data_IF_045431988687
#
_entry.id   IF_045431988687
#
_cell.length_a   1.000
_cell.length_b   1.000
_cell.length_c   1.000
_cell.angle_alpha   90.00
_cell.angle_beta   90.00
_cell.angle_gamma   90.00
#
_symmetry.space_group_name_H-M   'P 1'
#
loop_
_entity.id
_entity.type
_entity.pdbx_description
1 polymer ?
#
# COMPACT_ATOMS: atom_id res chain seq x y z
N UNK A 1 -12.19 2.90 6.34
CA UNK A 1 -10.73 3.61 6.92
C UNK A 1 -11.17 4.49 7.92
N UNK A 2 -9.98 5.13 8.70
CA UNK A 2 -10.23 6.39 9.59
C UNK A 2 -8.71 7.28 8.93
N UNK A 3 -9.15 8.93 8.86
CA UNK A 3 -8.23 9.65 8.41
C UNK A 3 -8.39 10.77 9.03
N UNK A 4 -6.84 11.29 9.27
CA UNK A 4 -6.85 12.46 9.79
C UNK A 4 -5.50 13.59 9.02
N UNK A 5 -6.24 14.49 8.57
CA UNK A 5 -5.42 15.76 7.81
C UNK A 5 -5.36 17.11 8.16
N UNK A 6 -4.15 17.60 7.93
CA UNK A 6 -4.27 18.96 8.38
C UNK A 6 -4.37 19.99 7.41
N UNK A 7 -4.78 19.13 6.15
CA UNK A 7 -5.35 19.97 5.25
C UNK A 7 -6.71 19.94 4.35
N UNK A 8 -7.96 20.60 4.89
CA UNK A 8 -9.30 20.36 4.28
C UNK A 8 -9.34 20.35 2.83
N UNK A 9 -8.73 20.85 1.93
CA UNK A 9 -8.94 20.36 0.78
C UNK A 9 -8.22 19.14 0.23
N UNK A 10 -7.28 19.02 0.70
CA UNK A 10 -6.83 17.81 0.82
C UNK A 10 -7.22 16.50 1.16
N UNK A 11 -8.60 16.50 2.59
CA UNK A 11 -9.20 15.78 2.84
C UNK A 11 -10.64 15.47 2.20
N UNK A 12 -11.16 16.64 1.01
CA UNK A 12 -11.76 16.70 0.56
C UNK A 12 -11.91 15.77 -0.88
N UNK A 13 -10.60 15.95 -1.56
CA UNK A 13 -10.42 15.23 -2.85
C UNK A 13 -9.67 13.95 -2.12
N UNK A 14 -9.33 13.12 -0.77
CA UNK A 14 -8.90 11.75 -0.58
C UNK A 14 -10.13 11.41 -0.36
N UNK A 15 -11.25 12.01 0.19
CA UNK A 15 -12.85 11.15 0.52
C UNK A 15 -13.51 10.89 -1.19
N UNK A 16 -13.34 11.89 -1.97
CA UNK A 16 -13.97 11.31 -3.58
C UNK A 16 -12.99 10.53 -3.93
N UNK A 17 -12.02 10.29 -4.23
CA UNK A 17 -11.16 9.48 -4.36
C UNK A 17 -11.41 8.06 -3.75
N UNK A 18 -11.31 7.85 -2.38
CA UNK A 18 -12.13 6.92 -1.51
C UNK A 18 -13.63 6.53 -2.04
N UNK A 19 -14.42 7.25 -2.57
CA UNK A 19 -15.61 7.00 -2.61
C UNK A 19 -15.85 6.11 -4.41
N UNK A 20 -15.15 6.91 -4.95
CA UNK A 20 -15.19 5.98 -6.26
C UNK A 20 -14.47 5.01 -6.65
N UNK A 21 -13.21 4.57 -5.57
CA UNK A 21 -12.81 3.37 -5.47
C UNK A 21 -13.71 1.87 -4.37
N UNK A 22 -14.90 2.80 -4.04
CA UNK A 22 -15.70 2.22 -2.92
C UNK A 22 -14.89 1.57 -1.98
N UNK A 23 -14.07 2.63 -1.25
CA UNK A 23 -13.51 2.26 0.07
C UNK A 23 -14.25 3.09 1.20
N UNK A 24 -14.59 2.15 1.75
CA UNK A 24 -15.61 2.77 3.12
C UNK A 24 -14.89 3.22 3.60
N UNK A 25 -15.50 4.94 4.50
CA UNK A 25 -14.62 6.05 5.15
C UNK A 25 -15.43 5.78 6.60
N UNK A 26 -15.34 5.01 7.89
CA UNK A 26 -15.58 5.45 9.03
C UNK A 26 -15.73 6.85 9.95
N UNK A 27 -14.57 7.49 9.68
CA UNK A 27 -14.48 8.44 10.60
C UNK A 27 -13.22 9.17 9.47
N UNK A 28 -12.95 10.62 9.57
CA UNK A 28 -12.35 11.67 8.32
C UNK A 28 -12.22 12.75 9.26
N UNK A 29 -11.09 13.57 9.87
CA UNK A 29 -11.06 14.89 10.69
C UNK A 29 -10.12 15.20 10.16
N UNK A 30 -10.42 16.55 9.82
CA UNK A 30 -9.69 18.12 9.21
C UNK A 30 -9.02 18.35 10.70
N UNK A 31 -7.80 18.25 11.11
CA UNK A 31 -6.93 18.37 12.03
C UNK A 31 -6.54 19.99 12.28
N UNK A 32 -6.82 21.13 11.11
CA UNK A 32 -6.53 22.13 11.22
C UNK A 32 -5.25 22.44 11.73
N UNK A 33 -5.06 23.30 12.23
CA UNK A 33 -3.59 24.25 13.40
C UNK A 33 -3.14 23.30 14.61
N UNK A 34 -3.99 22.37 14.63
CA UNK A 34 -3.94 21.39 16.04
C UNK A 34 -3.19 22.01 17.38
N UNK A 35 -4.40 23.19 17.63
CA UNK A 35 -4.13 23.56 19.28
C UNK A 35 -4.71 22.76 19.78
N UNK A 36 -5.06 21.69 19.98
CA UNK A 36 -5.96 21.07 20.81
C UNK A 36 -5.69 19.66 20.58
N UNK A 37 -6.35 19.39 19.48
CA UNK A 37 -6.25 17.85 18.97
C UNK A 37 -4.89 17.86 17.47
N UNK A 38 -4.22 16.94 18.01
CA UNK A 38 -2.92 16.83 17.16
C UNK A 38 -3.28 15.51 16.09
N UNK A 39 -2.29 15.34 15.45
CA UNK A 39 -1.81 13.87 14.77
C UNK A 39 -1.59 12.72 16.06
N UNK A 40 -1.30 12.82 17.47
CA UNK A 40 -1.29 11.70 18.13
C UNK A 40 -2.98 11.00 19.24
N UNK A 41 -3.44 12.34 19.31
CA UNK A 41 -4.61 12.09 20.19
C UNK A 41 -4.99 11.49 18.78
N UNK A 42 -5.45 11.81 17.38
CA UNK A 42 -6.19 11.10 16.56
C UNK A 42 -6.00 9.90 16.21
N UNK A 43 -4.94 9.35 16.30
CA UNK A 43 -3.87 8.43 16.01
C UNK A 43 -4.48 7.21 17.20
N UNK A 44 -4.09 7.48 18.66
CA UNK A 44 -4.79 7.09 20.03
C UNK A 44 -6.58 6.52 19.57
N UNK A 45 -7.10 7.70 19.50
CA UNK A 45 -8.54 7.16 19.16
C UNK A 45 -9.03 6.58 18.21
N UNK A 46 -8.47 6.48 16.84
CA UNK A 46 -8.57 5.44 15.96
C UNK A 46 -8.03 4.29 16.25
N UNK A 47 -6.82 4.04 16.83
CA UNK A 47 -6.72 2.82 17.59
C UNK A 47 -7.48 2.16 18.18
N UNK A 48 -8.23 2.76 18.72
CA UNK A 48 -9.00 2.12 19.95
C UNK A 48 -10.71 1.79 19.36
N UNK A 49 -10.78 2.61 18.19
CA UNK A 49 -11.75 1.70 17.50
C UNK A 49 -11.72 0.86 16.51
N UNK A 50 -12.75 0.13 16.94
CA UNK A 50 -13.09 -1.23 15.97
C UNK A 50 -12.98 -1.50 14.40
N UNK A 51 -13.98 -0.32 14.43
CA UNK A 51 -14.49 -0.58 12.94
C UNK A 51 -13.70 0.61 12.08
N UNK A 52 -12.38 1.23 12.53
CA UNK A 52 -11.41 1.61 11.76
C UNK A 52 -10.50 0.68 11.62
N UNK A 53 -10.19 -0.07 10.35
CA UNK A 53 -9.11 -0.86 10.11
C UNK A 53 -8.07 -0.60 9.49
N UNK A 54 -7.94 0.43 9.05
CA UNK A 54 -6.47 1.44 8.59
C UNK A 54 -6.81 2.71 8.82
N UNK A 55 -5.31 3.27 9.28
CA UNK A 55 -5.40 4.84 9.37
C UNK A 55 -4.42 5.09 8.26
N UNK A 56 -5.65 6.27 7.92
CA UNK A 56 -5.13 7.53 6.72
C UNK A 56 -4.54 8.92 7.19
N UNK A 57 -3.07 8.97 7.28
CA UNK A 57 -2.94 10.46 7.61
C UNK A 57 -1.92 11.39 6.36
N UNK A 58 -2.41 12.20 6.72
CA UNK A 58 -1.49 13.42 5.69
C UNK A 58 -0.99 14.92 7.06
N UNK A 59 0.09 14.80 6.51
CA UNK A 59 0.57 16.01 7.63
C UNK A 59 1.48 16.87 7.05
N UNK A 60 1.73 17.82 6.92
CA UNK A 60 2.57 18.81 6.39
C UNK A 60 3.92 19.18 7.62
N UNK A 61 3.42 19.17 9.42
CA UNK A 61 4.59 18.75 10.19
C UNK A 61 4.26 18.23 11.32
N UNK A 62 5.12 17.43 11.95
CA UNK A 62 4.54 17.03 13.38
C UNK A 62 4.93 18.02 14.34
N UNK A 63 4.31 17.89 15.27
CA UNK A 63 4.56 18.85 16.99
C UNK A 63 5.52 18.41 17.58
N UNK A 64 4.97 16.64 18.22
CA UNK A 64 5.70 16.09 18.84
C UNK A 64 6.07 15.00 18.43
N UNK A 65 7.40 15.04 17.73
CA UNK A 65 7.82 13.62 16.71
C UNK A 65 8.41 12.63 18.05
N UNK A 66 8.81 12.74 18.93
CA UNK A 66 8.96 11.63 19.95
C UNK A 66 7.48 10.89 20.57
N UNK A 67 6.78 11.63 20.74
CA UNK A 67 4.93 11.09 20.77
C UNK A 67 4.82 10.65 19.96
N UNK A 68 5.05 10.93 18.93
CA UNK A 68 4.68 10.41 17.74
C UNK A 68 4.93 8.63 17.30
N UNK A 69 6.24 8.58 17.73
CA UNK A 69 7.07 7.38 17.48
C UNK A 69 6.43 6.40 18.72
N UNK A 70 5.97 7.14 19.92
CA UNK A 70 5.87 6.09 20.64
C UNK A 70 4.75 5.20 20.97
N UNK A 71 3.67 6.13 20.26
CA UNK A 71 2.33 5.77 19.73
C UNK A 71 2.32 5.12 18.50
N UNK A 72 2.69 5.58 17.65
CA UNK A 72 3.03 4.52 15.78
C UNK A 72 3.37 3.41 16.43
N UNK A 73 4.47 3.07 16.96
CA UNK A 73 4.99 1.53 17.54
C UNK A 73 4.24 1.18 18.18
N UNK A 74 3.39 1.32 18.85
CA UNK A 74 2.54 0.49 19.51
C UNK A 74 1.24 0.15 18.65
N UNK A 75 0.78 0.69 17.85
CA UNK A 75 -0.56 0.43 17.06
C UNK A 75 -0.27 -0.38 15.81
N UNK A 76 0.97 0.17 15.06
CA UNK A 76 1.06 -0.78 14.07
C UNK A 76 1.35 -1.92 13.94
N UNK A 77 1.92 -2.99 15.00
CA UNK A 77 1.65 -4.08 14.95
C UNK A 77 0.64 -4.59 14.48
N UNK A 78 -0.71 -3.96 15.02
CA UNK A 78 -2.10 -4.32 14.68
C UNK A 78 -2.84 -3.78 14.12
N UNK A 79 -2.67 -2.48 13.20
CA UNK A 79 -3.74 -1.02 12.89
C UNK A 79 -2.35 -0.52 12.12
N UNK A 80 -2.29 -0.97 10.76
CA UNK A 80 -1.78 -0.17 9.60
C UNK A 80 -2.11 1.27 9.85
N UNK A 81 -0.88 1.91 9.84
CA UNK A 81 -0.65 3.91 9.48
C UNK A 81 -0.02 3.82 8.19
N UNK A 82 -0.85 4.48 7.36
CA UNK A 82 -0.27 4.74 6.08
C UNK A 82 -0.04 6.54 6.03
N UNK A 83 0.87 7.01 6.17
CA UNK A 83 0.87 8.52 6.06
C UNK A 83 1.94 9.21 5.32
N UNK A 84 1.44 10.49 4.28
CA UNK A 84 1.55 11.46 3.42
C UNK A 84 2.22 12.22 3.84
N UNK A 85 3.18 12.53 3.71
CA UNK A 85 4.26 14.07 4.35
C UNK A 85 4.27 14.69 3.30
N UNK A 86 4.39 16.15 3.39
CA UNK A 86 3.66 17.47 2.85
C UNK A 86 5.48 17.94 2.96
N UNK A 87 6.12 18.72 2.85
CA UNK A 87 7.18 19.58 2.92
C UNK A 87 8.36 18.89 2.82
N UNK A 88 8.28 17.53 2.13
CA UNK A 88 10.20 17.01 1.89
C UNK A 88 11.02 17.86 1.86
N UNK A 89 10.63 18.63 0.95
CA UNK A 89 12.59 18.88 0.32
C UNK A 89 12.53 20.75 1.24
N UNK A 90 13.35 21.08 0.79
CA UNK A 90 13.45 22.65 0.81
C UNK A 90 12.65 23.72 0.26
N UNK A 91 11.92 23.39 -0.84
CA UNK A 91 11.07 24.66 -1.18
C UNK A 91 9.72 24.03 -0.81
N UNK A 92 9.50 22.71 -0.54
CA UNK A 92 8.01 22.31 -0.16
C UNK A 92 8.05 22.34 1.55
N UNK A 93 8.96 22.63 2.18
CA UNK A 93 9.36 23.34 3.88
C UNK A 93 9.14 24.65 3.58
N UNK A 94 9.19 25.11 3.20
CA UNK A 94 9.04 26.73 3.26
C UNK A 94 7.81 26.89 2.48
N UNK A 95 7.25 26.30 1.62
CA UNK A 95 5.98 26.46 1.24
C UNK A 95 5.19 25.41 2.57
N UNK A 96 5.31 25.03 3.45
CA UNK A 96 4.70 24.72 4.58
C UNK A 96 4.59 25.68 5.70
N UNK A 97 5.71 26.13 5.93
CA UNK A 97 5.89 27.35 6.81
C UNK A 97 4.57 28.31 6.27
N UNK A 98 4.85 28.82 5.22
CA UNK A 98 4.06 29.98 4.48
C UNK A 98 2.14 29.54 4.91
N UNK A 99 2.04 28.50 4.38
CA UNK A 99 0.52 27.46 4.91
C UNK A 99 0.41 28.10 6.33
N UNK A 100 0.92 26.92 7.09
CA UNK A 100 0.31 26.88 8.58
C UNK A 100 1.23 27.17 9.21
N UNK A 101 2.31 27.99 9.53
CA UNK A 101 3.11 28.67 10.41
C UNK A 101 3.69 27.81 11.38
N UNK A 102 4.00 26.71 10.59
CA UNK A 102 4.74 25.23 11.17
C UNK A 102 6.31 25.07 10.70
N UNK A 103 7.01 24.58 11.73
CA UNK A 103 8.52 24.45 11.05
C UNK A 103 8.07 22.84 10.44
N UNK A 104 8.66 22.46 9.46
CA UNK A 104 9.25 21.50 8.61
C UNK A 104 9.97 21.20 9.81
N UNK A 105 10.27 19.57 9.98
CA UNK A 105 10.97 18.49 10.49
C UNK A 105 12.04 18.05 9.76
N UNK A 106 13.45 17.58 9.90
CA UNK A 106 14.36 17.12 9.08
C UNK A 106 13.34 16.11 8.87
N UNK A 107 13.36 16.11 6.77
CA UNK A 107 12.39 14.58 6.39
C UNK A 107 13.43 13.41 6.67
N UNK A 108 14.71 13.19 6.77
CA UNK A 108 15.94 12.13 7.05
C UNK A 108 15.17 11.17 8.35
N UNK A 109 14.59 12.21 9.51
CA UNK A 109 14.35 11.56 11.05
C UNK A 109 12.74 11.28 10.49
N UNK A 110 12.21 11.99 10.18
CA UNK A 110 10.82 11.53 9.52
C UNK A 110 10.51 10.04 9.25
N UNK A 111 11.82 9.94 7.86
CA UNK A 111 11.67 8.57 7.35
C UNK A 111 12.17 7.48 8.23
N UNK A 112 13.41 8.08 9.24
CA UNK A 112 14.00 7.20 9.84
C UNK A 112 12.51 6.55 11.03
N UNK A 113 11.66 7.22 11.73
CA UNK A 113 10.65 6.99 12.40
C UNK A 113 9.75 6.37 11.78
N UNK A 114 9.24 6.79 10.18
CA UNK A 114 8.29 5.34 9.85
C UNK A 114 9.05 4.34 9.24
N UNK A 115 10.17 4.46 9.55
CA UNK A 115 10.89 2.92 9.32
C UNK A 115 10.88 1.82 10.34
N UNK A 116 11.33 2.76 11.47
CA UNK A 116 11.46 1.76 12.83
C UNK A 116 10.20 1.78 13.20
N UNK A 117 8.93 2.47 13.28
CA UNK A 117 7.30 2.43 13.51
C UNK A 117 6.42 1.57 13.36
N UNK A 118 6.91 1.02 12.01
CA UNK A 118 6.21 0.23 11.00
C UNK A 118 5.48 1.31 10.49
N UNK A 119 4.92 2.27 9.78
CA UNK A 119 4.17 3.44 9.32
C UNK A 119 4.50 3.21 8.12
N UNK A 120 3.39 3.22 7.44
CA UNK A 120 3.66 3.48 5.45
C UNK A 120 3.63 4.50 5.36
N UNK A 121 4.87 4.90 4.75
CA UNK A 121 5.00 6.07 3.99
C UNK A 121 4.71 6.14 2.53
N UNK A 122 4.10 7.21 2.28
CA UNK A 122 3.37 7.19 0.57
C UNK A 122 3.57 8.60 -0.26
N UNK A 123 4.00 8.60 -1.38
CA UNK A 123 4.06 9.97 -1.91
C UNK A 123 3.00 10.59 -2.70
N UNK A 124 1.69 11.02 -2.08
CA UNK A 124 0.93 11.49 -2.47
C UNK A 124 -0.45 10.77 -2.35
N UNK A 125 -1.66 11.78 -3.22
CA UNK A 125 -3.34 10.86 -2.85
C UNK A 125 -3.27 9.79 -3.68
N UNK A 126 -2.63 9.24 -4.59
CA UNK A 126 -3.12 8.17 -5.68
C UNK A 126 -1.95 6.71 -4.53
N UNK A 127 -1.19 7.23 -4.11
CA UNK A 127 -0.07 6.23 -3.10
C UNK A 127 -1.14 5.45 -1.44
N UNK A 128 -1.76 6.79 -1.51
CA UNK A 128 -2.02 6.96 -0.08
C UNK A 128 -3.57 6.26 -0.12
N UNK A 129 -4.59 6.41 -0.99
CA UNK A 129 -5.51 5.78 -1.48
C UNK A 129 -5.77 4.44 -1.99
N UNK A 130 -4.84 3.86 -2.54
CA UNK A 130 -4.40 2.74 -3.30
C UNK A 130 -4.13 2.09 -1.82
N UNK A 131 -2.66 2.41 -0.93
CA UNK A 131 -2.73 1.21 0.13
C UNK A 131 -3.66 1.57 1.14
N UNK A 132 -4.71 2.55 1.41
CA UNK A 132 -6.26 2.22 1.84
C UNK A 132 -6.92 1.04 1.79
N UNK A 133 -7.06 1.28 0.32
CA UNK A 133 -7.69 0.09 -0.58
C UNK A 133 -6.88 -1.19 -0.27
N UNK A 134 -5.70 -1.33 -0.36
CA UNK A 134 -5.33 -2.53 -0.37
C UNK A 134 -5.33 -3.42 1.00
N UNK A 135 -4.77 -2.29 2.28
CA UNK A 135 -4.75 -2.62 3.72
C UNK A 135 -6.22 -2.47 4.35
N UNK A 136 -7.71 -1.81 4.00
CA UNK A 136 -9.14 -2.26 4.38
C UNK A 136 -9.61 -3.46 4.13
N UNK A 137 -9.30 -3.64 2.81
CA UNK A 137 -10.30 -5.12 2.25
C UNK A 137 -9.19 -6.13 1.84
N UNK A 138 -7.66 -6.09 1.75
CA UNK A 138 -7.25 -7.24 1.85
C UNK A 138 -6.57 -7.87 2.99
N UNK A 139 -6.13 -9.35 2.84
CA UNK A 139 -5.25 -10.30 3.58
C UNK A 139 -3.99 -9.43 3.62
N UNK A 140 -3.44 -9.40 4.80
CA UNK A 140 -1.58 -8.95 4.52
C UNK A 140 -0.77 -10.27 4.69
N UNK A 141 -0.15 -10.22 3.47
CA UNK A 141 0.64 -11.11 3.30
C UNK A 141 1.57 -11.73 4.48
N UNK A 142 1.63 -12.84 4.13
CA UNK A 142 2.57 -12.97 5.91
C UNK A 142 3.82 -13.33 5.25
N UNK A 143 4.50 -13.69 4.17
CA UNK A 143 5.64 -13.35 3.55
C UNK A 143 6.19 -12.54 2.68
N UNK A 144 6.91 -12.63 1.27
CA UNK A 144 7.59 -11.40 0.65
C UNK A 144 7.85 -12.89 -0.74
N UNK A 145 7.14 -13.67 -0.72
CA UNK A 145 7.22 -14.42 -2.01
C UNK A 145 6.24 -14.20 -2.93
N UNK A 146 6.43 -13.80 -4.16
CA UNK A 146 5.24 -13.30 -4.99
C UNK A 146 5.37 -13.96 -5.96
N UNK A 147 3.78 -15.20 -6.40
CA UNK A 147 3.66 -15.40 -7.91
C UNK A 147 2.53 -14.08 -8.32
N UNK A 148 3.08 -14.11 -9.85
CA UNK A 148 3.22 -12.87 -10.80
C UNK A 148 1.91 -13.79 -12.13
N UNK A 149 0.89 -13.57 -12.39
CA UNK A 149 -0.09 -14.02 -13.13
C UNK A 149 -0.73 -13.08 -14.34
N UNK A 150 -0.65 -12.82 -15.54
CA UNK A 150 -0.70 -12.02 -16.48
C UNK A 150 -1.52 -12.58 -17.64
N UNK A 151 -2.10 -12.07 -18.34
CA UNK A 151 -2.27 -12.02 -19.92
C UNK A 151 -1.07 -11.50 -20.48
N UNK A 152 -0.84 -10.31 -20.52
CA UNK A 152 0.19 -9.33 -20.71
C UNK A 152 1.90 -9.32 -20.25
N UNK A 153 2.85 -10.06 -21.14
CA UNK A 153 4.17 -10.18 -20.83
C UNK A 153 4.99 -8.76 -20.18
N UNK A 154 4.54 -7.97 -21.05
CA UNK A 154 5.22 -6.86 -20.88
C UNK A 154 4.54 -6.00 -19.20
N UNK A 155 3.75 -6.38 -18.77
CA UNK A 155 3.50 -6.32 -17.34
C UNK A 155 3.96 -6.61 -16.36
N UNK A 156 4.02 -8.56 -16.84
CA UNK A 156 4.57 -9.15 -15.97
C UNK A 156 6.30 -8.74 -15.68
N UNK A 157 7.06 -8.31 -16.82
CA UNK A 157 8.44 -7.73 -16.26
C UNK A 157 8.62 -6.49 -16.00
N UNK A 158 7.85 -5.38 -15.92
CA UNK A 158 7.58 -3.98 -14.78
C UNK A 158 7.11 -4.28 -13.31
N UNK A 159 6.18 -5.53 -13.23
CA UNK A 159 5.66 -6.09 -11.90
C UNK A 159 7.30 -6.64 -11.36
N UNK A 160 8.16 -7.14 -11.89
CA UNK A 160 9.06 -8.10 -11.40
C UNK A 160 10.07 -6.67 -10.83
N UNK A 161 10.17 -5.95 -11.75
CA UNK A 161 11.50 -4.96 -11.37
C UNK A 161 11.03 -4.25 -10.20
N UNK A 162 9.38 -3.79 -10.20
CA UNK A 162 9.03 -3.13 -9.05
C UNK A 162 9.18 -3.94 -7.85
N UNK A 163 8.82 -5.38 -7.88
CA UNK A 163 8.63 -6.08 -6.66
C UNK A 163 10.07 -6.16 -6.10
N UNK A 164 11.17 -6.70 -6.99
CA UNK A 164 12.82 -6.86 -6.63
C UNK A 164 13.30 -5.64 -6.09
N UNK A 165 13.00 -4.54 -6.56
CA UNK A 165 12.86 -2.95 -6.04
C UNK A 165 12.16 -2.47 -4.11
N UNK A 166 10.94 -3.91 -4.31
CA UNK A 166 10.73 -3.56 -2.74
C UNK A 166 10.99 -4.89 -1.91
N UNK A 167 12.18 -5.19 -1.82
CA UNK A 167 11.91 -6.48 -1.07
C UNK A 167 11.29 -7.71 -1.11
N UNK A 168 10.59 -7.87 -2.17
CA UNK A 168 9.74 -8.66 -2.94
C UNK A 168 10.22 -9.91 -3.31
N UNK A 169 10.39 -11.54 -3.32
CA UNK A 169 10.76 -12.43 -3.88
C UNK A 169 9.84 -12.62 -5.39
N UNK A 170 10.45 -12.78 -6.23
CA UNK A 170 9.77 -13.19 -7.27
C UNK A 170 9.93 -15.16 -7.48
N UNK A 171 9.77 -15.42 -7.25
CA UNK A 171 10.30 -17.02 -6.62
C UNK A 171 9.60 -17.86 -7.62
N UNK A 172 10.63 -18.50 -8.60
CA UNK A 172 10.46 -19.46 -9.95
C UNK A 172 9.44 -20.68 -9.35
N UNK A 173 8.47 -20.83 -10.30
CA UNK A 173 7.38 -21.92 -10.09
C UNK A 173 8.44 -23.06 -10.71
N UNK A 174 8.44 -24.15 -9.54
CA UNK A 174 8.87 -25.33 -9.68
C UNK A 174 8.79 -25.88 -11.08
N UNK A 175 9.89 -26.82 -11.61
CA UNK A 175 9.73 -27.08 -12.66
C UNK A 175 9.12 -28.39 -13.02
N UNK A 176 8.66 -29.15 -11.56
CA UNK A 176 7.27 -30.03 -11.58
C UNK A 176 5.84 -29.39 -12.08
N UNK A 177 5.95 -28.14 -11.60
CA UNK A 177 4.52 -27.91 -11.55
C UNK A 177 4.73 -26.83 -13.14
N UNK A 178 5.85 -26.27 -13.75
CA UNK A 178 5.69 -25.83 -14.75
C UNK A 178 5.62 -27.21 -16.15
N UNK A 179 6.20 -28.35 -15.73
CA UNK A 179 5.77 -29.26 -16.55
C UNK A 179 4.03 -29.88 -16.76
N UNK A 180 3.94 -30.14 -15.74
CA UNK A 180 2.31 -30.40 -15.39
C UNK A 180 0.99 -29.21 -16.20
N UNK A 181 1.85 -27.93 -15.79
CA UNK A 181 0.93 -27.08 -16.75
C UNK A 181 0.94 -27.40 -18.20
N UNK A 182 2.35 -26.89 -18.58
CA UNK A 182 2.29 -27.36 -19.89
C UNK A 182 1.89 -28.59 -20.68
N UNK A 183 1.55 -29.82 -19.82
CA UNK A 183 0.95 -30.98 -19.98
C UNK A 183 -0.49 -30.59 -20.46
N UNK A 184 -1.20 -29.12 -19.73
CA UNK A 184 -3.02 -29.48 -19.59
C UNK A 184 -3.11 -27.91 -20.05
N UNK A 185 -2.25 -26.62 -20.57
CA UNK A 185 -2.21 -25.31 -21.05
C UNK A 185 -1.08 -25.21 -23.05
N UNK A 186 -2.06 -24.19 -23.29
CA UNK A 186 -1.20 -24.18 -24.38
C UNK A 186 0.35 -23.96 -24.18
N UNK A 187 1.27 -24.24 -25.07
CA UNK A 187 2.93 -24.61 -25.11
C UNK A 187 3.59 -23.22 -25.23
N UNK A 188 2.87 -22.30 -25.85
CA UNK A 188 3.79 -20.76 -26.03
C UNK A 188 3.08 -20.11 -24.76
N UNK A 189 2.64 -20.44 -23.59
CA UNK A 189 2.56 -19.66 -22.32
C UNK A 189 3.77 -19.80 -21.54
N UNK A 190 3.89 -19.05 -20.94
CA UNK A 190 5.14 -18.63 -19.98
C UNK A 190 4.51 -19.62 -18.64
N UNK A 191 4.93 -20.66 -17.80
CA UNK A 191 5.12 -20.89 -17.06
C UNK A 191 6.07 -20.66 -16.09
N UNK A 192 6.96 -20.16 -16.02
CA UNK A 192 8.20 -19.63 -14.91
C UNK A 192 7.34 -18.56 -14.22
N UNK A 193 7.88 -18.22 -13.46
CA UNK A 193 7.25 -16.47 -12.60
C UNK A 193 8.21 -15.39 -13.29
N UNK A 194 7.25 -14.52 -13.65
CA UNK A 194 5.97 -13.66 -14.25
C UNK A 194 5.05 -14.99 -15.07
N UNK A 195 3.69 -15.74 -14.80
CA UNK A 195 3.46 -16.68 -15.30
C UNK A 195 3.08 -15.61 -16.66
N UNK A 196 2.66 -15.92 -17.64
CA UNK A 196 2.34 -14.98 -19.03
C UNK A 196 1.57 -16.24 -20.25
N UNK A 197 0.09 -15.86 -19.59
CA UNK A 197 -0.75 -16.85 -20.30
C UNK A 197 -1.08 -15.87 -21.67
N UNK A 198 -0.50 -14.60 -22.29
CA UNK A 198 -1.24 -13.66 -23.24
C UNK A 198 -1.95 -13.69 -23.37
N UNK A 199 -2.72 -12.67 -24.56
CA UNK A 199 -3.66 -11.88 -25.02
C UNK A 199 -5.18 -12.65 -25.03
N UNK A 200 -4.47 -13.98 -25.38
CA UNK A 200 -5.36 -15.25 -25.91
C UNK A 200 -5.91 -16.47 -24.77
N UNK A 201 -5.32 -15.82 -23.23
CA UNK A 201 -5.82 -16.76 -22.37
C UNK A 201 -7.02 -16.66 -21.72
N UNK A 202 -7.66 -17.48 -21.61
CA UNK A 202 -9.29 -17.66 -21.26
C UNK A 202 -8.92 -17.81 -19.56
N UNK A 203 -10.09 -17.59 -19.07
CA UNK A 203 -10.57 -17.34 -17.71
C UNK A 203 -10.40 -18.67 -16.73
N UNK A 204 -10.60 -19.44 -17.74
CA UNK A 204 -10.89 -21.13 -17.14
C UNK A 204 -9.44 -21.41 -17.07
N UNK A 205 -8.33 -21.22 -17.76
CA UNK A 205 -6.95 -21.70 -18.24
C UNK A 205 -6.15 -20.65 -17.04
N UNK A 206 -6.47 -19.61 -16.86
CA UNK A 206 -5.79 -18.43 -15.92
C UNK A 206 -6.52 -18.99 -14.66
N UNK A 207 -7.64 -19.74 -14.18
CA UNK A 207 -7.99 -20.31 -12.87
C UNK A 207 -7.06 -21.35 -12.90
N UNK A 208 -6.95 -22.67 -13.75
CA UNK A 208 -6.48 -23.62 -13.87
C UNK A 208 -5.02 -23.73 -13.57
N UNK A 209 -4.10 -22.52 -14.13
CA UNK A 209 -2.86 -22.09 -13.43
C UNK A 209 -2.27 -21.76 -12.08
N UNK A 210 -3.33 -20.68 -11.51
CA UNK A 210 -3.31 -20.33 -10.46
C UNK A 210 -3.47 -21.39 -9.59
N UNK A 211 -4.51 -22.34 -10.04
CA UNK A 211 -5.06 -23.29 -8.63
C UNK A 211 -4.25 -24.60 -8.71
N UNK A 212 -3.24 -24.81 -10.07
CA UNK A 212 -1.95 -25.58 -9.71
C UNK A 212 -1.19 -25.49 -9.12
N UNK A 213 -0.58 -23.80 -8.99
CA UNK A 213 0.62 -23.39 -9.12
C UNK A 213 0.59 -22.84 -6.90
N UNK A 214 -0.44 -22.37 -6.74
CA UNK A 214 -0.78 -22.01 -5.22
C UNK A 214 -0.73 -23.59 -4.66
N UNK A 215 -1.33 -24.53 -4.70
CA UNK A 215 -1.15 -25.91 -4.30
C UNK A 215 -0.10 -25.92 -3.84
N UNK A 216 1.60 -25.54 -4.47
CA UNK A 216 2.72 -26.08 -4.28
C UNK A 216 3.14 -25.27 -2.79
N UNK A 217 2.44 -24.27 -1.91
CA UNK A 217 2.60 -23.77 -0.79
C UNK A 217 3.97 -22.19 -0.77
N UNK A 218 4.17 -22.28 -1.80
CA UNK A 218 5.31 -21.59 -2.44
C UNK A 218 5.20 -20.19 -2.09
N UNK A 219 4.15 -19.78 -2.42
CA UNK A 219 3.99 -18.39 -2.51
C UNK A 219 2.97 -17.89 -1.48
N UNK A 220 3.34 -16.77 -0.46
CA UNK A 220 2.84 -15.67 -0.10
C UNK A 220 1.38 -14.90 -0.13
N UNK A 221 1.98 -14.22 -1.74
CA UNK A 221 0.86 -13.46 -2.78
C UNK A 221 0.88 -13.76 -3.91
N UNK A 222 -0.15 -13.45 -4.72
CA UNK A 222 -0.15 -13.41 -5.74
C UNK A 222 -0.89 -11.89 -6.67
N UNK A 223 -0.25 -11.72 -7.45
CA UNK A 223 -0.11 -10.45 -7.89
C UNK A 223 -1.10 -11.32 -9.91
N UNK A 224 -2.58 -10.71 -9.64
CA UNK A 224 -2.95 -11.28 -11.17
C UNK A 224 -3.00 -9.65 -11.81
N UNK A 225 -3.17 -9.84 -12.97
CA UNK A 225 -3.00 -8.11 -13.72
C UNK A 225 -3.51 -9.03 -15.01
N UNK A 226 -5.15 -8.51 -15.05
CA UNK A 226 -5.72 -8.90 -16.52
C UNK A 226 -6.05 -7.35 -17.28
N UNK A 227 -5.26 -7.92 -18.41
CA UNK A 227 -5.29 -6.12 -19.44
C UNK A 227 -7.02 -7.22 -19.89
N UNK A 228 -7.54 -5.85 -20.19
CA UNK A 228 -8.90 -5.84 -20.70
C UNK A 228 -8.95 -5.67 -22.02
N UNK A 229 -8.85 -6.55 -23.22
CA UNK A 229 -8.46 -6.44 -24.63
C UNK A 229 -10.03 -6.24 -25.53
#
# INVERSE_FOLDING_TARGET
CGGGFSSGAFLSAILDQLASRSVGVHRAINLGNRIDVGECEMLEAFARDPRVKVIGVYLESVQDGRRLYDIARKITPFKPVVICKGGKGDKGSRATQSHSASLAGDYSVFQAVCRQTGMIEVNGLVELTSALQVLQNGQIAQGNRVLIVSNGGGMGVLLTDLLENGNCDVVETPHRTQQDLKNSLPGYYSFRNPIDLTGSGTNEQCVLAIDKILKTGLYDCLLLVVLAG
#
